data_IF_366995089041
#
_entry.id   IF_366995089041
#
_cell.length_a   1.000
_cell.length_b   1.000
_cell.length_c   1.000
_cell.angle_alpha   90.00
_cell.angle_beta   90.00
_cell.angle_gamma   90.00
#
_symmetry.space_group_name_H-M   'P 1'
#
loop_
_entity.id
_entity.type
_entity.pdbx_description
1 polymer ?
#
# COMPACT_ATOMS: atom_id res chain seq x y z
N UNK A 1 46.96 9.71 45.25
CA UNK A 1 46.07 10.37 44.08
C UNK A 1 46.29 9.47 43.30
N UNK A 2 45.37 8.72 42.48
CA UNK A 2 45.42 8.21 41.18
C UNK A 2 44.76 9.02 40.26
N UNK A 3 45.11 9.05 39.00
CA UNK A 3 44.77 9.54 37.95
C UNK A 3 43.50 9.50 37.66
N UNK A 4 42.70 10.63 37.15
CA UNK A 4 41.14 10.47 36.87
C UNK A 4 41.08 10.16 35.19
N UNK A 5 40.87 8.87 34.80
CA UNK A 5 40.15 8.81 33.22
C UNK A 5 39.20 9.37 33.23
N UNK A 6 38.97 10.56 32.23
CA UNK A 6 38.60 11.64 31.63
C UNK A 6 37.30 10.33 30.53
N UNK A 7 36.41 9.66 30.42
CA UNK A 7 35.73 9.22 29.26
C UNK A 7 35.47 10.06 28.05
N UNK A 8 35.79 9.52 27.24
CA UNK A 8 35.48 10.54 26.00
C UNK A 8 34.23 10.08 25.73
N UNK A 9 33.14 11.00 25.86
CA UNK A 9 31.82 10.65 25.00
C UNK A 9 31.73 9.78 23.71
N UNK A 10 31.23 9.01 23.37
CA UNK A 10 30.53 8.01 22.57
C UNK A 10 29.55 8.75 21.57
N UNK A 11 30.52 9.43 20.37
CA UNK A 11 29.68 10.12 19.32
C UNK A 11 28.64 9.13 18.72
N UNK A 12 26.95 9.52 19.32
CA UNK A 12 25.82 8.31 18.71
C UNK A 12 25.97 8.58 17.43
N UNK A 13 26.52 7.64 16.40
CA UNK A 13 26.18 7.25 15.12
C UNK A 13 24.50 7.64 14.93
N UNK A 14 23.97 8.97 14.36
CA UNK A 14 22.80 8.75 13.77
C UNK A 14 22.44 8.13 12.48
N UNK A 15 21.63 7.02 13.08
CA UNK A 15 21.84 6.17 11.61
C UNK A 15 20.26 7.14 10.90
N UNK A 16 20.97 7.23 9.47
CA UNK A 16 20.40 7.81 8.19
C UNK A 16 18.55 7.94 8.44
N UNK A 17 17.74 8.76 8.36
CA UNK A 17 16.88 8.75 8.33
C UNK A 17 16.40 7.75 7.22
N UNK A 18 15.46 6.84 7.32
CA UNK A 18 14.92 5.82 6.70
C UNK A 18 14.49 6.32 5.34
N UNK A 19 14.97 5.64 4.25
CA UNK A 19 14.53 6.21 2.85
C UNK A 19 13.62 5.55 2.40
N UNK A 20 12.54 6.16 1.78
CA UNK A 20 11.08 5.98 0.83
C UNK A 20 11.35 6.27 0.05
N UNK A 21 10.51 5.63 -0.80
CA UNK A 21 10.61 5.70 -2.73
C UNK A 21 9.02 5.08 -3.43
N UNK A 22 8.55 6.17 -3.88
CA UNK A 22 7.09 5.60 -3.90
C UNK A 22 7.32 5.46 -5.70
N UNK A 23 6.37 4.09 -6.01
CA UNK A 23 6.84 3.47 -7.03
C UNK A 23 5.31 4.07 -7.67
N UNK A 24 5.20 4.65 -8.74
CA UNK A 24 4.30 4.89 -9.38
C UNK A 24 3.96 4.53 -11.00
N UNK A 25 2.98 3.39 -11.46
CA UNK A 25 2.70 2.81 -12.32
C UNK A 25 1.84 3.24 -13.34
N UNK A 26 1.89 3.20 -14.45
CA UNK A 26 0.71 2.95 -15.53
C UNK A 26 0.21 1.59 -15.87
N UNK A 27 -0.72 0.98 -15.31
CA UNK A 27 -1.17 -0.01 -15.48
C UNK A 27 -2.49 -0.82 -16.66
N UNK A 28 -1.94 -1.44 -17.15
CA UNK A 28 -2.63 -2.35 -18.42
C UNK A 28 -3.89 -3.57 -17.93
N UNK A 29 -4.36 -3.95 -18.91
CA UNK A 29 -4.70 -5.13 -18.28
C UNK A 29 -3.74 -6.50 -18.48
N UNK A 30 -2.55 -6.25 -19.06
CA UNK A 30 -1.58 -7.33 -19.18
C UNK A 30 -0.86 -7.28 -17.42
N UNK A 31 -1.45 -8.05 -16.85
CA UNK A 31 -0.85 -8.37 -15.18
C UNK A 31 0.44 -8.73 -15.14
N UNK A 32 1.09 -10.18 -16.11
CA UNK A 32 2.90 -10.03 -15.95
C UNK A 32 3.48 -8.74 -16.76
N UNK A 33 3.02 -7.89 -17.40
CA UNK A 33 3.65 -6.53 -17.78
C UNK A 33 3.42 -5.97 -16.40
N UNK A 34 2.32 -5.34 -15.69
CA UNK A 34 2.15 -4.56 -14.42
C UNK A 34 3.51 -4.91 -13.48
N UNK A 35 3.40 -6.36 -13.49
CA UNK A 35 3.86 -7.11 -12.12
C UNK A 35 5.45 -6.61 -12.30
N UNK A 36 6.04 -6.66 -13.56
CA UNK A 36 7.31 -6.73 -13.69
C UNK A 36 7.55 -5.51 -13.95
N UNK A 37 6.81 -4.44 -14.45
CA UNK A 37 7.29 -3.20 -14.15
C UNK A 37 7.26 -2.72 -12.80
N UNK A 38 6.29 -2.88 -11.70
CA UNK A 38 6.16 -2.85 -10.23
C UNK A 38 7.51 -3.54 -9.66
N UNK A 39 8.06 -4.59 -9.87
CA UNK A 39 9.06 -5.48 -9.38
C UNK A 39 10.36 -4.70 -9.75
N UNK A 40 10.42 -4.36 -11.34
CA UNK A 40 11.69 -3.21 -11.18
C UNK A 40 11.97 -1.78 -10.81
N UNK A 41 10.83 -1.24 -10.70
CA UNK A 41 10.79 -0.37 -9.44
C UNK A 41 10.89 -0.32 -7.86
N UNK A 42 10.53 -1.38 -7.88
CA UNK A 42 11.24 -1.86 -6.49
C UNK A 42 12.62 -2.10 -6.07
N UNK A 43 13.18 -3.27 -6.97
CA UNK A 43 14.33 -3.37 -7.48
C UNK A 43 14.89 -2.35 -7.65
N UNK A 44 14.79 -1.46 -8.29
CA UNK A 44 15.72 -0.20 -8.24
C UNK A 44 15.78 0.88 -7.01
N UNK A 45 14.68 0.74 -6.55
CA UNK A 45 14.11 1.94 -5.16
C UNK A 45 15.47 0.94 -3.93
N UNK A 46 15.58 -0.68 -3.99
CA UNK A 46 16.20 -0.79 -3.32
C UNK A 46 17.68 -0.59 -3.05
N UNK A 47 17.89 -0.67 -4.74
CA UNK A 47 19.66 -0.73 -5.09
C UNK A 47 20.35 0.99 -4.98
N UNK A 48 19.07 1.54 -4.21
CA UNK A 48 19.06 2.99 -3.98
C UNK A 48 19.06 3.15 -2.71
N UNK A 49 18.72 1.82 -1.92
CA UNK A 49 18.58 2.18 -0.42
C UNK A 49 17.34 1.96 0.22
N UNK A 50 16.16 1.96 -0.50
CA UNK A 50 15.21 2.13 0.33
C UNK A 50 14.96 1.02 1.05
N UNK A 51 13.96 1.81 1.91
CA UNK A 51 13.40 0.87 3.04
C UNK A 51 12.47 -0.14 2.92
N UNK A 52 11.34 0.95 2.11
CA UNK A 52 10.32 1.06 2.26
C UNK A 52 9.50 1.65 1.04
N UNK A 53 8.95 0.92 0.30
CA UNK A 53 8.04 0.92 -1.13
C UNK A 53 6.86 1.27 -1.34
N UNK A 54 5.70 2.25 -1.04
CA UNK A 54 4.60 2.11 -1.06
C UNK A 54 4.87 1.93 -2.86
N UNK A 55 4.09 1.21 -3.19
CA UNK A 55 3.43 0.80 -4.86
C UNK A 55 1.66 0.51 -4.86
N UNK A 56 1.79 1.06 -5.33
CA UNK A 56 0.18 1.75 -5.45
C UNK A 56 -0.24 1.90 -7.35
N UNK A 57 -1.76 1.27 -7.24
CA UNK A 57 -2.62 1.66 -8.53
C UNK A 57 -3.42 0.69 -8.70
N UNK A 58 -4.77 1.12 -8.29
CA UNK A 58 -5.48 -0.06 -8.95
C UNK A 58 -5.23 -0.03 -10.16
N UNK A 59 -4.91 -1.75 -10.41
CA UNK A 59 -4.76 -2.39 -11.71
C UNK A 59 -3.21 -2.92 -12.15
N UNK A 60 -2.41 -2.30 -10.76
CA UNK A 60 -0.66 -2.52 -10.83
C UNK A 60 -0.20 -3.75 -10.18
N UNK A 61 -0.63 -4.22 -9.98
CA UNK A 61 -1.31 -5.80 -9.26
C UNK A 61 -2.26 -6.28 -9.31
N UNK A 62 -3.18 -5.73 -9.74
CA UNK A 62 -4.74 -6.05 -10.44
C UNK A 62 -5.18 -7.47 -10.87
N UNK A 63 -4.39 -8.64 -10.31
CA UNK A 63 -4.44 -10.29 -10.71
C UNK A 63 -3.47 -10.50 -11.42
N UNK A 64 -2.18 -10.72 -10.75
CA UNK A 64 -1.42 -11.86 -11.09
C UNK A 64 -1.93 -13.23 -11.17
N UNK A 65 -1.97 -14.38 -12.68
CA UNK A 65 -2.30 -15.14 -12.73
C UNK A 65 -2.77 -15.88 -11.78
N UNK A 66 -4.09 -16.67 -11.88
CA UNK A 66 -5.01 -17.24 -11.02
C UNK A 66 -4.34 -18.27 -10.08
N UNK A 67 -2.94 -18.71 -11.06
CA UNK A 67 -1.98 -19.92 -10.59
C UNK A 67 -1.00 -19.63 -9.62
N UNK A 68 -1.12 -18.31 -8.78
CA UNK A 68 -0.31 -17.89 -8.01
C UNK A 68 -0.90 -17.79 -6.53
N UNK A 69 -2.27 -18.60 -6.65
CA UNK A 69 -3.04 -18.55 -5.18
C UNK A 69 -3.54 -17.09 -4.30
N UNK A 70 -2.92 -15.67 -5.21
CA UNK A 70 -3.41 -14.33 -4.81
C UNK A 70 -4.68 -14.03 -5.26
N UNK A 71 -5.50 -13.51 -3.97
CA UNK A 71 -6.63 -13.02 -3.10
C UNK A 71 -7.66 -14.29 -3.73
N UNK A 72 -7.84 -15.32 -2.40
CA UNK A 72 -7.78 -16.28 -1.78
C UNK A 72 -8.04 -15.84 -0.39
N UNK A 73 -9.24 -16.01 0.01
CA UNK A 73 -9.79 -15.90 1.39
C UNK A 73 -9.09 -16.58 2.46
N UNK A 74 -7.93 -15.72 2.73
CA UNK A 74 -6.91 -15.93 4.05
C UNK A 74 -5.40 -16.46 3.57
N UNK A 75 -5.22 -16.46 2.20
CA UNK A 75 -3.96 -16.58 1.17
C UNK A 75 -2.98 -15.70 1.20
N UNK A 76 -2.00 -15.51 2.19
CA UNK A 76 -1.35 -14.51 2.12
C UNK A 76 -0.62 -14.08 0.44
N UNK A 77 -0.29 -12.95 -0.04
CA UNK A 77 -0.07 -12.56 -1.11
C UNK A 77 1.31 -13.12 -1.24
N UNK A 78 1.67 -13.89 -2.04
CA UNK A 78 3.20 -14.38 -2.86
C UNK A 78 3.84 -13.54 -3.61
N UNK A 79 4.30 -12.59 -3.06
CA UNK A 79 5.04 -11.43 -3.88
C UNK A 79 6.57 -12.01 -3.17
N UNK A 80 7.36 -12.59 -3.98
CA UNK A 80 9.00 -12.29 -4.11
C UNK A 80 9.95 -11.57 -3.46
N UNK A 81 9.42 -10.28 -4.27
CA UNK A 81 10.32 -8.89 -4.63
C UNK A 81 10.66 -8.52 -3.24
N UNK A 82 9.94 -7.90 -2.33
CA UNK A 82 10.00 -8.06 -0.78
C UNK A 82 11.60 -8.86 -0.25
N UNK A 83 11.27 -9.54 -0.27
CA UNK A 83 12.04 -10.59 0.00
C UNK A 83 13.32 -10.89 -0.72
N UNK A 84 13.46 -11.10 -2.20
CA UNK A 84 14.49 -10.80 -3.00
C UNK A 84 15.46 -9.25 -2.58
N UNK A 85 14.56 -8.35 -2.07
CA UNK A 85 15.23 -7.04 -2.42
C UNK A 85 15.94 -6.88 -0.62
N UNK A 86 14.85 -7.64 0.26
CA UNK A 86 15.25 -6.99 2.12
C UNK A 86 14.55 -5.87 2.33
N UNK A 87 13.21 -5.45 1.15
CA UNK A 87 12.43 -4.13 1.84
C UNK A 87 10.99 -4.57 1.71
N UNK A 88 10.74 -3.37 2.94
CA UNK A 88 9.04 -3.41 2.97
C UNK A 88 8.37 -2.76 1.82
N UNK A 89 7.12 -3.55 1.49
CA UNK A 89 6.28 -3.23 0.63
C UNK A 89 5.43 -2.74 0.99
N UNK A 90 4.23 -1.38 0.82
CA UNK A 90 3.46 -1.32 0.67
C UNK A 90 2.35 -0.75 -0.19
N UNK A 91 1.55 -2.65 -0.63
CA UNK A 91 0.90 -2.81 -1.74
C UNK A 91 -0.43 -2.54 -1.69
N UNK A 92 -0.65 -1.57 -2.53
CA UNK A 92 -2.07 -0.63 -2.37
C UNK A 92 -3.15 -1.21 -3.41
N UNK A 93 -4.11 -1.85 -3.64
CA UNK A 93 -4.99 -1.54 -5.11
C UNK A 93 -5.06 -2.97 -5.14
N UNK A 94 -4.81 -3.58 -4.31
CA UNK A 94 -4.59 -5.63 -4.63
C UNK A 94 -5.88 -6.16 -4.45
N UNK A 95 -6.90 -6.70 -5.39
CA UNK A 95 -7.96 -7.81 -5.69
C UNK A 95 -8.09 -8.80 -4.93
N UNK A 96 -8.65 -8.95 -3.53
CA UNK A 96 -8.94 -10.17 -3.07
C UNK A 96 -10.27 -10.81 -3.22
N UNK A 97 -10.16 -12.48 -3.41
CA UNK A 97 -11.95 -12.74 -2.94
C UNK A 97 -12.46 -13.41 -1.67
N UNK A 98 -12.56 -12.50 -1.03
CA UNK A 98 -13.04 -13.10 0.17
C UNK A 98 -14.23 -13.99 0.32
N UNK A 99 -14.30 -14.55 2.06
CA UNK A 99 -14.93 -15.85 2.28
C UNK A 99 -16.82 -16.07 1.22
N UNK A 100 -17.29 -14.63 1.29
CA UNK A 100 -17.91 -14.43 0.80
C UNK A 100 -18.50 -14.50 -0.94
N UNK A 101 -17.14 -15.06 -1.79
CA UNK A 101 -17.10 -14.80 -3.12
C UNK A 101 -17.89 -15.40 -3.81
N UNK A 102 -18.38 -16.96 -3.11
CA UNK A 102 -18.81 -17.99 -3.70
C UNK A 102 -20.61 -17.40 -3.87
N UNK A 103 -21.06 -16.44 -3.16
CA UNK A 103 -22.41 -15.85 -2.88
C UNK A 103 -22.34 -14.28 -3.70
N UNK A 104 -20.99 -13.46 -3.35
CA UNK A 104 -21.22 -12.30 -3.73
C UNK A 104 -20.97 -12.25 -5.48
N UNK A 105 -20.35 -12.54 -5.61
CA UNK A 105 -19.20 -12.51 -6.72
C UNK A 105 -18.25 -11.38 -6.83
N UNK A 106 -18.20 -10.83 -5.58
CA UNK A 106 -17.14 -9.30 -5.57
C UNK A 106 -16.22 -9.75 -4.95
N UNK A 107 -15.13 -8.80 -5.24
CA UNK A 107 -13.97 -8.92 -4.42
C UNK A 107 -13.94 -7.48 -3.68
N UNK A 108 -12.63 -7.47 -2.81
CA UNK A 108 -12.38 -6.88 -2.10
C UNK A 108 -10.93 -5.85 -2.63
N UNK A 109 -10.91 -4.12 -2.24
CA UNK A 109 -10.45 -3.49 -3.07
C UNK A 109 -8.99 -3.59 -1.59
N UNK A 110 -8.25 -4.28 -1.45
CA UNK A 110 -6.97 -4.10 -0.48
C UNK A 110 -5.55 -3.23 -0.34
N UNK A 111 -5.50 -2.67 0.80
CA UNK A 111 -3.90 -2.34 1.01
C UNK A 111 -2.89 -3.40 1.84
N UNK A 112 -2.05 -4.00 1.28
CA UNK A 112 -1.21 -5.18 2.50
C UNK A 112 0.01 -4.25 2.48
N UNK A 113 0.31 -4.62 3.57
CA UNK A 113 2.23 -4.45 3.77
C UNK A 113 2.50 -5.89 3.92
N UNK A 114 3.79 -5.71 3.15
CA UNK A 114 4.60 -6.86 3.58
C UNK A 114 6.16 -6.49 4.02
N UNK A 115 6.62 -7.56 4.94
CA UNK A 115 8.02 -7.26 5.67
C UNK A 115 9.14 -7.73 4.51
N UNK A 116 10.45 -7.84 4.98
CA UNK A 116 11.57 -7.96 4.02
C UNK A 116 11.38 -9.81 3.93
N UNK A 117 10.73 -10.62 4.67
CA UNK A 117 10.72 -12.01 4.58
C UNK A 117 9.43 -12.32 3.72
N UNK A 118 8.87 -11.11 2.99
CA UNK A 118 7.55 -10.96 2.17
C UNK A 118 6.65 -11.83 2.82
N UNK A 119 6.19 -11.61 4.33
CA UNK A 119 5.19 -11.96 5.11
C UNK A 119 4.50 -10.81 5.50
N UNK A 120 2.89 -10.89 5.22
CA UNK A 120 2.43 -10.00 5.10
C UNK A 120 2.03 -9.71 6.67
N UNK A 121 2.42 -8.22 6.84
CA UNK A 121 1.77 -7.90 8.44
C UNK A 121 0.84 -6.78 8.74
N UNK A 122 0.03 -6.76 7.67
CA UNK A 122 -1.04 -5.39 7.87
C UNK A 122 -1.64 -5.76 6.57
N UNK A 123 -3.23 -5.32 6.81
CA UNK A 123 -4.13 -5.23 5.39
C UNK A 123 -5.21 -4.64 5.75
N UNK A 124 -5.41 -3.73 4.74
CA UNK A 124 -6.48 -2.68 5.04
C UNK A 124 -7.65 -2.95 3.30
N UNK A 125 -8.77 -3.58 4.36
CA UNK A 125 -9.80 -3.61 3.09
C UNK A 125 -10.25 -2.00 2.79
N UNK A 126 -10.96 -1.53 1.39
CA UNK A 126 -11.16 -0.33 1.48
C UNK A 126 -12.32 -0.58 1.67
N UNK A 127 -12.68 0.84 2.98
CA UNK A 127 -13.65 1.12 3.51
C UNK A 127 -15.13 1.68 2.74
N UNK A 128 -14.12 3.21 2.04
CA UNK A 128 -15.45 4.04 1.17
C UNK A 128 -15.35 3.54 -0.41
N UNK A 129 -15.99 2.83 -1.20
CA UNK A 129 -15.96 2.20 -2.77
C UNK A 129 -16.16 4.02 -3.11
N UNK A 130 -15.58 4.15 -4.27
CA UNK A 130 -16.35 5.02 -5.44
C UNK A 130 -17.33 4.80 -6.30
N UNK A 131 -18.55 5.22 -5.97
CA UNK A 131 -19.52 5.20 -6.48
C UNK A 131 -20.28 7.05 -6.92
N UNK A 132 -19.83 7.10 -8.15
CA UNK A 132 -19.83 8.62 -8.31
C UNK A 132 -20.22 8.57 -9.69
N UNK A 133 -21.62 9.53 -10.08
CA UNK A 133 -21.90 9.86 -10.82
C UNK A 133 -21.84 11.72 -11.42
N UNK A 134 -21.02 11.67 -12.97
CA UNK A 134 -20.97 12.79 -12.99
C UNK A 134 -21.74 12.98 -14.41
N UNK A 135 -23.20 13.89 -14.49
CA UNK A 135 -23.92 13.78 -15.63
C UNK A 135 -22.77 13.83 -16.89
N UNK A 136 -22.83 13.50 -17.95
CA UNK A 136 -21.83 13.73 -19.13
C UNK A 136 -20.49 13.45 -18.59
N UNK A 137 -19.82 13.15 -17.95
CA UNK A 137 -18.30 12.93 -17.51
C UNK A 137 -17.73 11.92 -17.41
N UNK A 138 -18.07 11.46 -15.79
CA UNK A 138 -17.42 10.16 -15.36
C UNK A 138 -18.54 9.40 -14.74
N UNK A 139 -19.08 7.67 -14.75
CA UNK A 139 -19.94 7.22 -14.10
C UNK A 139 -19.17 5.88 -13.75
N UNK A 140 -18.21 6.24 -12.69
CA UNK A 140 -17.74 4.78 -11.99
C UNK A 140 -18.50 4.25 -10.61
N UNK A 141 -19.19 2.71 -10.69
CA UNK A 141 -20.03 2.23 -9.88
C UNK A 141 -19.19 1.11 -8.85
N UNK A 142 -18.00 1.98 -8.24
CA UNK A 142 -17.24 0.28 -8.03
C UNK A 142 -17.82 -0.57 -6.82
N UNK A 143 -19.09 0.09 -6.15
CA UNK A 143 -19.82 -0.97 -5.28
C UNK A 143 -20.73 -2.19 -6.21
N UNK A 144 -20.44 -1.85 -7.43
CA UNK A 144 -20.97 -3.35 -8.09
C UNK A 144 -20.57 -4.40 -8.61
N UNK A 145 -18.83 -4.24 -8.39
CA UNK A 145 -18.38 -5.32 -8.30
C UNK A 145 -16.80 -5.58 -7.36
N UNK A 146 -17.03 -4.71 -6.32
CA UNK A 146 -16.24 -4.51 -4.90
C UNK A 146 -16.95 -4.52 -3.77
N UNK A 147 -17.00 -5.03 -2.56
CA UNK A 147 -17.01 -5.39 -1.04
C UNK A 147 -16.88 -4.40 -0.37
N UNK A 148 -17.09 -3.42 0.42
CA UNK A 148 -16.33 -2.55 1.29
C UNK A 148 -16.05 -3.62 2.23
N UNK A 149 -14.51 -2.85 2.98
CA UNK A 149 -13.92 -3.28 4.39
C UNK A 149 -15.25 -3.16 5.47
N UNK A 150 -14.62 -4.02 6.45
CA UNK A 150 -15.79 -4.02 7.86
C UNK A 150 -15.21 -2.07 8.73
N UNK A 151 -13.84 -2.30 9.01
CA UNK A 151 -13.07 -1.80 9.51
C UNK A 151 -11.98 -1.02 9.04
N UNK A 152 -11.45 -0.15 9.58
CA UNK A 152 -10.37 0.82 9.57
C UNK A 152 -9.22 -0.37 10.34
N UNK A 153 -8.07 -0.80 9.59
CA UNK A 153 -6.76 -1.17 10.16
C UNK A 153 -5.56 -0.10 10.91
N UNK A 154 -5.48 -0.96 12.09
CA UNK A 154 -4.80 -0.50 12.83
C UNK A 154 -2.84 0.14 12.41
N UNK A 155 -2.50 1.46 12.20
CA UNK A 155 -1.53 1.66 11.79
C UNK A 155 -0.30 0.60 12.25
N UNK A 156 0.77 0.52 11.22
CA UNK A 156 1.25 -0.80 11.14
C UNK A 156 3.58 -0.25 11.43
N UNK A 157 3.98 -0.96 12.24
CA UNK A 157 5.03 -0.21 12.36
C UNK A 157 5.77 -0.36 11.53
N UNK A 158 7.03 -0.09 10.64
CA UNK A 158 7.82 0.11 10.16
C UNK A 158 9.27 1.11 9.88
N UNK A 159 9.88 0.25 9.24
CA UNK A 159 11.41 1.30 9.52
C UNK A 159 11.15 2.63 9.03
N UNK A 160 10.45 3.15 8.54
CA UNK A 160 10.15 4.46 7.88
C UNK A 160 9.04 5.25 9.02
N UNK A 161 8.50 4.05 10.59
CA UNK A 161 7.26 5.17 11.16
C UNK A 161 6.38 4.32 11.37
N UNK A 162 4.93 4.41 11.78
CA UNK A 162 3.58 3.63 11.51
C UNK A 162 2.96 4.24 10.45
N UNK A 163 2.60 3.04 9.77
CA UNK A 163 2.00 3.55 8.78
C UNK A 163 0.56 3.52 8.66
N UNK A 164 -0.55 4.40 8.41
CA UNK A 164 -1.77 4.02 8.23
C UNK A 164 -2.28 3.81 7.14
N UNK A 165 -2.62 3.12 6.86
CA UNK A 165 -3.58 2.19 5.82
C UNK A 165 -4.86 2.76 4.98
N UNK A 166 -4.79 3.44 3.69
CA UNK A 166 -6.13 4.23 3.12
C UNK A 166 -6.03 3.35 1.48
N UNK A 167 -7.00 3.78 0.80
CA UNK A 167 -6.98 3.17 -0.22
C UNK A 167 -7.79 4.74 -1.05
N UNK A 168 -7.17 5.69 -2.05
CA UNK A 168 -8.14 6.11 -3.09
C UNK A 168 -8.86 7.17 -2.68
N UNK A 169 -10.38 6.44 -2.91
CA UNK A 169 -11.76 7.19 -2.43
C UNK A 169 -11.49 7.55 -0.85
N UNK A 170 -11.12 6.71 -0.22
CA UNK A 170 -10.53 6.91 1.25
C UNK A 170 -10.35 8.21 1.73
N UNK A 171 -9.58 9.19 1.26
CA UNK A 171 -8.94 10.79 1.00
C UNK A 171 -10.18 11.46 1.06
N UNK A 172 -11.26 11.18 0.70
CA UNK A 172 -12.55 12.24 0.58
C UNK A 172 -13.01 12.01 2.05
N UNK A 173 -12.84 11.42 2.78
CA UNK A 173 -13.35 11.20 3.93
C UNK A 173 -11.98 11.25 5.21
N UNK A 174 -11.90 12.88 6.06
CA UNK A 174 -11.50 13.29 6.77
C UNK A 174 -10.77 12.30 7.79
N UNK A 175 -12.15 11.74 8.01
CA UNK A 175 -12.57 11.17 9.42
C UNK A 175 -11.82 9.68 9.72
N UNK A 176 -11.41 9.19 8.13
CA UNK A 176 -10.53 8.24 8.54
C UNK A 176 -9.13 8.43 8.65
N UNK A 177 -8.45 9.27 7.88
CA UNK A 177 -7.47 10.42 8.63
C UNK A 177 -7.03 10.32 10.18
N UNK A 178 -8.10 10.99 10.67
CA UNK A 178 -8.09 11.58 12.17
C UNK A 178 -8.23 10.68 12.56
N UNK A 179 -8.86 9.52 12.40
CA UNK A 179 -8.55 8.03 13.56
C UNK A 179 -7.46 7.37 13.80
N UNK A 180 -6.51 7.25 11.51
CA UNK A 180 -5.49 6.64 11.98
C UNK A 180 -4.17 7.74 12.75
N UNK A 181 -4.11 8.81 12.69
CA UNK A 181 -3.87 10.14 13.38
C UNK A 181 -3.53 9.99 14.82
N UNK A 182 -5.34 9.11 15.57
CA UNK A 182 -5.40 9.39 16.72
C UNK A 182 -4.82 7.98 17.21
N UNK A 183 -5.12 7.00 16.67
CA UNK A 183 -4.02 5.22 16.64
C UNK A 183 -2.89 5.46 17.02
N UNK A 184 -2.19 6.91 16.15
CA UNK A 184 -0.44 6.52 16.20
C UNK A 184 0.31 6.94 14.62
N UNK A 185 -0.66 6.59 13.61
CA UNK A 185 -0.09 6.68 12.37
C UNK A 185 0.82 7.92 12.42
N UNK A 186 2.20 7.74 11.88
CA UNK A 186 2.84 8.52 11.79
C UNK A 186 2.70 9.40 10.08
N UNK A 187 2.47 8.23 9.21
CA UNK A 187 2.26 8.43 7.54
C UNK A 187 1.00 8.07 7.30
N UNK A 188 0.22 8.70 7.03
CA UNK A 188 -0.78 7.88 5.89
C UNK A 188 -0.40 7.61 4.65
N UNK A 189 -1.42 6.50 3.36
CA UNK A 189 -0.90 6.20 2.67
C UNK A 189 -2.11 6.11 1.44
N UNK A 190 -2.10 6.79 0.90
CA UNK A 190 -3.50 6.50 -0.52
C UNK A 190 -3.35 6.17 -2.07
N UNK A 191 -2.37 5.14 -2.04
CA UNK A 191 -2.26 4.30 -2.99
C UNK A 191 -3.50 4.45 -3.98
N UNK A 192 -3.40 4.82 -5.21
CA UNK A 192 -4.38 5.82 -6.16
C UNK A 192 -4.74 5.95 -7.55
N UNK A 193 -5.53 5.72 -8.19
CA UNK A 193 -6.22 5.32 -9.65
C UNK A 193 -6.78 6.24 -9.95
N UNK A 194 -6.59 8.03 -9.91
CA UNK A 194 -7.75 9.24 -10.06
C UNK A 194 -7.38 8.98 -11.64
N UNK A 195 -9.28 9.52 -11.78
CA UNK A 195 -9.56 9.51 -13.53
C UNK A 195 -8.61 10.82 -14.09
N UNK A 196 -8.02 11.13 -15.13
CA UNK A 196 -7.29 12.83 -15.39
C UNK A 196 -8.27 14.25 -15.12
N UNK A 197 -9.79 13.72 -15.48
CA UNK A 197 -10.60 14.89 -14.77
C UNK A 197 -10.69 15.04 -13.37
N UNK A 198 -10.53 14.02 -12.68
CA UNK A 198 -10.82 14.41 -11.02
C UNK A 198 -9.46 14.24 -10.36
N UNK A 199 -8.81 13.80 -11.29
CA UNK A 199 -7.20 13.85 -10.86
C UNK A 199 -7.02 15.37 -10.76
N UNK A 200 -6.81 16.15 -12.16
CA UNK A 200 -6.72 17.53 -11.90
C UNK A 200 -7.60 18.88 -10.70
N UNK A 201 -8.74 18.24 -11.10
CA UNK A 201 -9.56 19.62 -9.60
C UNK A 201 -9.05 18.65 -8.12
N UNK A 202 -8.32 17.92 -8.19
CA UNK A 202 -8.62 17.46 -6.55
C UNK A 202 -7.28 16.65 -6.73
N UNK A 203 -6.56 16.41 -6.93
CA UNK A 203 -5.19 16.15 -6.57
C UNK A 203 -3.91 17.17 -7.41
N UNK A 204 -3.18 17.48 -6.56
CA UNK A 204 -1.59 18.31 -6.67
C UNK A 204 -1.12 17.59 -7.22
N UNK A 205 -0.42 18.03 -8.20
CA UNK A 205 0.74 17.53 -9.28
C UNK A 205 2.05 18.60 -9.32
#
# INVERSE_FOLDING_TARGET
SPRGYHSIPSVAMTTPAPLVAVAQVTSTPDKERNFAACAGLVREAAGRGARLVPAGGELGWGLIPESRGWGVAGGDPDVPVPRECGVWLSLGGFHERGQDWATTRRIYNCHAVLDPAGCMVATYRKTHLCDVELEGRVTMKESGFTTPGAAIAAPVGTPAGKLGLCVCYDLRFPEISLALRRAGAEILTYPSAFTVPTGSAHWEV
#
